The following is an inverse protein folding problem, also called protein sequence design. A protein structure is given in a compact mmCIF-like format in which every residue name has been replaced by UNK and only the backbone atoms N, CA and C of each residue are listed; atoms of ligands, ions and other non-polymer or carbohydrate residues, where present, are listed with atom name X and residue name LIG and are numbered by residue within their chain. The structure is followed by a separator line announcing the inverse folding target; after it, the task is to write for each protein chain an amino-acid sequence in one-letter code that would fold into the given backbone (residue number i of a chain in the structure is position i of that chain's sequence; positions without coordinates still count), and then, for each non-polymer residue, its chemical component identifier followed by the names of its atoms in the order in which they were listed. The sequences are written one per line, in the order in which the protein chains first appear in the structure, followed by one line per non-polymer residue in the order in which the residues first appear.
data_IF_667330041958
#
_entry.id   IF_667330041958
#
_cell.length_a   1.000
_cell.length_b   1.000
_cell.length_c   1.000
_cell.angle_alpha   90.00
_cell.angle_beta   90.00
_cell.angle_gamma   90.00
#
_symmetry.space_group_name_H-M   'P 1'
#
loop_
_entity.id
_entity.type
_entity.pdbx_description
1 polymer ?
#
# COMPACT_ATOMS: atom_id res chain seq x y z
N UNK A 1 3.34 19.12 25.63
CA UNK A 1 4.41 19.79 25.48
C UNK A 1 4.36 20.77 23.96
N UNK A 2 4.54 22.35 23.58
CA UNK A 2 4.61 22.36 22.36
C UNK A 2 6.09 22.40 21.87
N UNK A 3 6.30 21.05 21.02
CA UNK A 3 7.66 21.00 20.36
C UNK A 3 7.32 21.74 19.28
N UNK A 4 8.65 23.03 19.81
CA UNK A 4 9.49 23.87 18.71
C UNK A 4 10.44 23.04 17.66
N UNK A 5 9.66 23.17 16.60
CA UNK A 5 10.84 21.92 15.69
C UNK A 5 11.50 22.88 14.65
N UNK A 6 10.62 23.63 14.14
CA UNK A 6 11.48 24.98 12.93
C UNK A 6 11.50 26.16 13.08
N UNK A 7 10.91 26.50 14.11
CA UNK A 7 10.84 27.70 14.95
C UNK A 7 10.70 29.08 13.75
N UNK A 8 12.06 29.94 13.65
CA UNK A 8 11.51 31.15 12.56
C UNK A 8 11.39 30.60 10.96
N UNK A 9 12.26 29.47 10.78
CA UNK A 9 12.28 28.73 9.70
C UNK A 9 11.01 27.70 9.30
N UNK A 10 9.75 27.68 10.26
CA UNK A 10 8.05 27.14 9.70
C UNK A 10 8.11 27.49 8.87
N UNK A 11 7.15 26.80 8.12
CA UNK A 11 6.74 26.84 6.92
C UNK A 11 4.81 27.48 7.21
N UNK A 12 4.25 28.76 6.45
CA UNK A 12 3.44 29.09 6.44
C UNK A 12 2.21 27.57 6.72
N UNK A 13 1.14 28.43 7.11
CA UNK A 13 0.20 27.05 7.24
C UNK A 13 -0.80 26.24 5.90
N UNK A 14 -0.66 27.33 5.25
CA UNK A 14 -1.40 27.31 3.83
C UNK A 14 -0.41 26.53 3.04
N UNK A 15 1.03 26.50 3.40
CA UNK A 15 2.04 25.67 2.64
C UNK A 15 2.16 24.64 3.27
N UNK A 16 2.36 24.75 4.27
CA UNK A 16 2.30 22.93 4.93
C UNK A 16 1.45 21.95 4.64
N UNK A 17 -0.24 22.44 4.91
CA UNK A 17 -1.66 21.57 4.47
C UNK A 17 -0.92 21.03 3.10
N UNK A 18 -0.05 21.72 1.91
CA UNK A 18 -0.17 21.20 0.71
C UNK A 18 0.65 19.65 0.34
N UNK A 19 1.75 19.84 1.68
CA UNK A 19 2.65 18.65 1.18
C UNK A 19 2.89 17.96 2.75
N UNK A 20 2.07 18.31 3.68
CA UNK A 20 1.89 17.50 5.39
C UNK A 20 1.58 15.96 4.81
N UNK A 21 0.19 15.98 4.44
CA UNK A 21 -0.12 14.46 4.00
C UNK A 21 1.04 13.98 3.11
N UNK A 22 1.93 13.94 2.18
CA UNK A 22 2.49 13.14 1.54
C UNK A 22 3.93 12.68 2.91
N UNK A 23 4.08 14.03 3.20
CA UNK A 23 5.40 13.64 4.61
C UNK A 23 5.10 12.65 5.62
N UNK A 24 4.02 13.04 5.58
CA UNK A 24 2.86 11.85 6.84
C UNK A 24 3.38 10.39 6.41
N UNK A 25 2.59 10.20 5.19
CA UNK A 25 2.55 8.67 4.22
C UNK A 25 4.20 8.46 4.25
N UNK A 26 4.92 9.30 4.26
CA UNK A 26 6.00 8.78 3.45
C UNK A 26 7.65 8.89 5.06
N UNK A 27 6.69 9.24 6.14
CA UNK A 27 7.47 9.16 7.71
C UNK A 27 6.50 7.95 7.93
N UNK A 28 5.11 7.20 7.51
CA UNK A 28 4.73 5.89 7.69
C UNK A 28 5.60 4.96 7.61
N UNK A 29 6.13 5.23 5.68
CA UNK A 29 6.61 4.02 5.39
C UNK A 29 8.08 3.70 5.73
N UNK A 30 8.72 4.99 6.01
CA UNK A 30 10.01 5.07 6.40
C UNK A 30 9.96 4.34 8.13
N UNK A 31 8.44 4.11 8.67
CA UNK A 31 9.14 3.49 9.60
C UNK A 31 8.45 2.13 10.13
N UNK A 32 7.66 1.59 8.74
CA UNK A 32 7.07 0.60 8.43
C UNK A 32 8.33 -0.32 7.64
N UNK A 33 9.59 0.13 7.54
CA UNK A 33 10.71 -0.50 7.01
C UNK A 33 11.74 -0.27 7.61
N UNK A 34 11.48 0.40 9.19
CA UNK A 34 12.79 0.17 9.95
C UNK A 34 13.57 0.89 9.41
N UNK A 35 14.39 1.84 8.46
CA UNK A 35 14.48 2.51 8.16
C UNK A 35 15.70 3.38 9.40
N UNK A 36 16.91 4.01 9.32
CA UNK A 36 17.82 4.38 10.15
C UNK A 36 17.45 5.89 9.94
N UNK A 37 16.24 6.66 10.85
CA UNK A 37 16.46 8.11 10.56
C UNK A 37 17.72 9.41 9.61
N UNK A 38 18.41 9.04 11.21
CA UNK A 38 20.07 9.91 10.39
C UNK A 38 20.25 9.81 9.07
N UNK A 39 20.62 7.99 9.22
CA UNK A 39 21.29 7.26 7.74
C UNK A 39 20.32 7.68 6.31
N UNK A 40 19.10 7.42 6.69
CA UNK A 40 17.95 7.54 5.63
C UNK A 40 17.79 9.36 5.26
N UNK A 41 17.85 9.92 6.12
CA UNK A 41 17.85 11.72 5.57
C UNK A 41 18.57 11.87 5.21
N UNK A 42 20.50 11.72 5.21
CA UNK A 42 21.02 12.23 5.46
C UNK A 42 21.55 11.82 3.87
N UNK A 43 21.15 10.44 3.35
CA UNK A 43 21.73 9.70 2.28
C UNK A 43 20.56 10.27 1.31
N UNK A 44 19.22 10.68 1.66
CA UNK A 44 18.01 11.61 0.36
C UNK A 44 18.55 13.01 0.40
N UNK A 45 19.52 13.38 1.44
CA UNK A 45 20.08 14.91 1.38
C UNK A 45 21.18 15.03 0.33
N UNK A 46 21.85 13.77 0.38
CA UNK A 46 23.04 13.62 -0.63
C UNK A 46 22.71 13.54 -2.08
N UNK A 47 21.62 12.49 -2.03
CA UNK A 47 20.95 12.26 -3.06
C UNK A 47 20.47 13.29 -4.16
N UNK A 48 19.31 14.18 -3.17
CA UNK A 48 19.03 15.31 -3.94
C UNK A 48 20.18 16.25 -4.52
N UNK A 49 21.36 16.05 -3.72
CA UNK A 49 22.42 17.19 -3.97
C UNK A 49 23.24 16.74 -5.02
N UNK A 50 23.46 15.22 -5.38
CA UNK A 50 23.38 14.75 -6.44
C UNK A 50 22.90 15.53 -8.10
N UNK A 51 21.38 15.22 -7.75
CA UNK A 51 20.40 15.33 -8.47
C UNK A 51 20.78 16.85 -8.79
N UNK A 52 20.77 17.96 -8.28
CA UNK A 52 21.15 19.43 -8.23
C UNK A 52 22.34 18.73 -9.13
N UNK A 53 23.75 18.71 -9.12
CA UNK A 53 24.37 18.39 -9.67
C UNK A 53 24.64 17.92 -10.55
N UNK A 54 23.81 16.53 -10.85
CA UNK A 54 24.34 16.21 -12.25
C UNK A 54 23.25 16.32 -13.73
N UNK A 55 22.66 17.71 -13.34
CA UNK A 55 22.08 17.99 -14.83
C UNK A 55 22.07 19.27 -14.98
N UNK A 56 23.62 20.34 -14.29
CA UNK A 56 23.82 21.48 -14.86
C UNK A 56 23.56 22.35 -15.89
N UNK A 57 21.94 22.81 -15.96
CA UNK A 57 20.85 22.99 -16.99
C UNK A 57 20.52 24.62 -16.45
N UNK A 58 20.94 25.02 -15.65
CA UNK A 58 20.16 26.31 -15.30
C UNK A 58 20.37 26.30 -13.33
N UNK A 59 19.95 27.37 -13.13
CA UNK A 59 19.59 27.68 -11.73
C UNK A 59 18.37 26.81 -10.82
N UNK A 60 18.29 26.16 -10.15
CA UNK A 60 16.91 25.60 -9.73
C UNK A 60 15.95 26.27 -9.95
N UNK A 61 14.76 26.08 -10.52
CA UNK A 61 13.26 26.08 -10.06
C UNK A 61 12.94 26.60 -8.98
N UNK A 62 12.04 27.63 -8.46
CA UNK A 62 11.52 28.12 -7.65
C UNK A 62 10.57 27.06 -6.75
N UNK A 63 10.27 25.75 -7.26
CA UNK A 63 9.59 24.43 -6.76
C UNK A 63 10.99 23.37 -6.73
N UNK A 64 11.81 23.51 -7.42
CA UNK A 64 13.16 22.51 -6.74
C UNK A 64 13.90 22.90 -5.40
N UNK A 65 14.12 24.34 -5.40
CA UNK A 65 14.63 24.80 -4.10
C UNK A 65 13.32 24.87 -3.14
N UNK A 66 12.30 24.84 -3.41
CA UNK A 66 11.25 24.28 -2.11
C UNK A 66 11.73 23.17 -1.34
N UNK A 67 11.64 22.00 -2.15
CA UNK A 67 11.44 20.43 -2.79
C UNK A 67 13.01 20.34 -1.51
N UNK A 68 14.03 21.14 -1.91
CA UNK A 68 14.98 20.83 -1.65
C UNK A 68 15.26 21.26 0.30
N UNK A 69 14.88 22.12 0.50
CA UNK A 69 14.13 23.37 1.86
C UNK A 69 13.21 22.25 2.81
N UNK A 70 12.37 21.23 1.91
CA UNK A 70 11.51 20.38 2.84
C UNK A 70 12.54 19.49 3.24
N UNK A 71 12.80 18.50 2.26
CA UNK A 71 13.78 17.38 2.87
C UNK A 71 14.94 17.80 3.75
N UNK A 72 16.12 18.67 3.62
CA UNK A 72 16.69 19.26 4.66
C UNK A 72 15.77 19.33 5.83
N UNK A 73 14.87 19.92 6.24
CA UNK A 73 14.00 19.80 7.86
C UNK A 73 13.16 18.50 7.70
N UNK A 74 12.93 17.45 6.92
CA UNK A 74 12.24 16.15 7.25
C UNK A 74 12.37 15.06 8.26
N UNK A 75 14.29 15.14 8.14
CA UNK A 75 14.64 14.51 9.22
C UNK A 75 14.12 15.12 10.50
N UNK A 76 13.71 16.52 10.74
CA UNK A 76 13.75 17.16 12.07
C UNK A 76 12.55 17.09 12.19
N UNK A 77 11.81 17.13 11.74
CA UNK A 77 10.30 16.60 11.97
C UNK A 77 10.16 15.36 12.26
N UNK A 78 10.32 14.07 11.47
CA UNK A 78 10.05 13.38 11.46
C UNK A 78 10.60 12.66 13.36
N UNK A 79 12.00 12.84 13.76
CA UNK A 79 11.94 12.92 15.05
C UNK A 79 11.23 13.57 16.32
N UNK A 80 10.76 14.69 15.80
CA UNK A 80 10.26 15.17 16.63
C UNK A 80 8.36 15.22 16.70
N UNK A 81 8.05 14.48 15.76
CA UNK A 81 7.10 13.67 15.42
C UNK A 81 6.76 12.48 16.01
N UNK A 82 7.58 11.54 15.94
CA UNK A 82 7.92 10.45 16.84
C UNK A 82 7.62 10.42 17.87
N UNK A 83 8.42 11.57 19.06
CA UNK A 83 8.21 11.97 19.97
C UNK A 83 7.12 12.34 20.65
N UNK A 84 6.42 13.01 19.88
CA UNK A 84 5.34 13.56 19.75
C UNK A 84 4.09 12.29 20.32
N UNK A 85 4.34 11.54 19.12
CA UNK A 85 3.28 10.49 19.16
C UNK A 85 3.42 9.32 20.09
N UNK A 86 4.85 8.84 20.23
CA UNK A 86 5.19 8.62 22.17
C UNK A 86 4.75 9.31 22.81
N UNK A 87 4.70 10.26 23.17
CA UNK A 87 4.09 11.19 24.64
C UNK A 87 2.56 11.12 24.33
N UNK A 88 2.07 10.80 23.17
CA UNK A 88 0.40 10.81 23.16
C UNK A 88 0.22 9.38 23.54
N UNK A 89 0.93 8.03 23.20
CA UNK A 89 0.31 7.13 23.07
C UNK A 89 -0.47 6.63 21.65
N UNK A 90 0.04 7.41 20.69
CA UNK A 90 -0.62 7.64 19.46
C UNK A 90 -0.04 7.41 18.29
N UNK A 91 -0.40 6.86 17.40
CA UNK A 91 0.86 7.29 16.02
C UNK A 91 0.23 6.75 14.61
N UNK A 92 0.94 7.08 13.61
CA UNK A 92 0.37 6.47 12.66
C UNK A 92 0.88 4.61 12.38
N UNK A 93 0.62 4.59 11.34
CA UNK A 93 0.43 2.74 11.40
C UNK A 93 2.17 2.48 11.00
N UNK A 94 2.55 3.26 10.60
CA UNK A 94 4.26 2.76 10.55
C UNK A 94 5.05 3.08 11.77
N UNK A 95 4.76 3.66 12.62
CA UNK A 95 5.22 4.38 13.96
C UNK A 95 4.84 3.05 15.04
N UNK A 96 3.76 2.91 14.68
CA UNK A 96 3.11 1.62 15.55
C UNK A 96 3.94 0.17 15.22
N UNK A 97 4.09 0.07 13.74
CA UNK A 97 4.42 -1.01 13.39
C UNK A 97 6.29 -0.82 13.81
N UNK A 98 6.98 0.01 14.35
CA UNK A 98 8.02 0.11 14.72
C UNK A 98 8.19 -0.01 15.93
N UNK A 99 6.84 0.22 16.66
CA UNK A 99 7.44 0.17 18.62
C UNK A 99 6.96 -1.29 18.60
N UNK A 100 6.17 -1.92 17.65
CA UNK A 100 5.67 -3.28 18.21
C UNK A 100 7.12 -4.03 17.84
N UNK A 101 7.82 -3.80 16.65
CA UNK A 101 8.94 -4.38 16.56
C UNK A 101 9.55 -4.28 17.74
N UNK A 102 10.36 -2.96 17.99
CA UNK A 102 10.97 -2.94 19.42
C UNK A 102 10.36 -3.70 20.47
N UNK A 103 9.05 -3.72 20.93
CA UNK A 103 8.39 -4.60 21.92
C UNK A 103 8.48 -6.03 21.53
N UNK A 104 8.84 -6.28 20.99
CA UNK A 104 9.01 -8.24 20.53
C UNK A 104 10.76 -8.18 20.49
N UNK A 105 11.52 -7.39 20.07
CA UNK A 105 12.97 -7.60 20.39
C UNK A 105 13.36 -7.30 21.69
N UNK A 106 12.84 -6.59 22.80
CA UNK A 106 12.95 -6.62 23.96
C UNK A 106 12.84 -8.33 24.84
N UNK A 107 12.11 -8.88 24.06
CA UNK A 107 11.32 -10.20 24.78
C UNK A 107 10.11 -10.04 25.63
N UNK A 108 9.41 -8.49 25.73
CA UNK A 108 8.30 -8.56 26.33
C UNK A 108 7.19 -8.87 25.04
N UNK A 109 7.52 -8.99 23.65
CA UNK A 109 6.18 -8.82 22.78
C UNK A 109 5.71 -10.46 23.00
N UNK A 110 4.08 -10.33 24.10
CA UNK A 110 3.32 -11.24 23.67
C UNK A 110 1.68 -10.75 22.99
N UNK A 111 1.29 -11.91 22.69
CA UNK A 111 -0.02 -11.86 22.04
C UNK A 111 -1.04 -12.42 22.77
N UNK A 112 -2.35 -11.71 23.13
CA UNK A 112 -3.28 -12.42 23.69
C UNK A 112 -3.86 -13.74 23.42
N UNK A 113 -3.14 -14.50 21.95
CA UNK A 113 -4.11 -15.49 21.43
C UNK A 113 -3.05 -16.79 21.80
N UNK A 114 -4.09 -17.11 22.03
CA UNK A 114 -3.27 -19.01 21.68
C UNK A 114 -2.94 -19.34 20.41
N UNK A 115 -3.44 -18.61 19.43
CA UNK A 115 -3.06 -19.06 17.73
C UNK A 115 -3.51 -17.79 17.26
N UNK A 116 -2.38 -17.36 16.39
CA UNK A 116 -2.20 -16.40 15.15
C UNK A 116 -2.48 -17.01 13.94
N UNK A 117 -3.54 -16.84 13.40
CA UNK A 117 -3.18 -16.95 11.15
C UNK A 117 -2.82 -15.70 10.60
N UNK A 118 -1.82 -16.60 10.22
CA UNK A 118 -1.26 -15.21 8.76
C UNK A 118 -1.53 -15.67 7.26
N UNK A 119 -2.82 -14.96 6.86
CA UNK A 119 -2.90 -15.34 5.16
C UNK A 119 -3.01 -13.79 4.70
N UNK A 120 -3.28 -14.34 3.43
CA UNK A 120 -3.82 -13.12 2.24
C UNK A 120 -2.66 -12.16 2.44
N UNK A 121 -1.63 -12.13 2.77
CA UNK A 121 -0.21 -11.19 2.78
C UNK A 121 0.46 -11.11 1.69
N UNK A 122 0.43 -9.80 1.11
CA UNK A 122 1.47 -9.64 -0.41
C UNK A 122 2.39 -8.75 -0.06
N UNK A 123 2.71 -7.98 0.01
CA UNK A 123 3.78 -7.26 0.27
C UNK A 123 4.01 -6.77 2.30
N UNK A 124 4.85 -7.83 2.35
CA UNK A 124 5.10 -7.82 3.91
C UNK A 124 6.07 -6.45 4.00
N UNK A 125 5.94 -5.52 4.84
CA UNK A 125 6.69 -4.33 4.99
C UNK A 125 7.71 -5.47 6.58
N UNK A 126 9.45 -4.80 6.36
CA UNK A 126 10.22 -5.12 6.93
C UNK A 126 9.79 -5.44 8.54
N UNK A 127 8.72 -4.24 9.19
CA UNK A 127 8.40 -4.40 10.27
C UNK A 127 7.63 -5.70 10.77
N UNK A 128 6.60 -5.73 9.78
CA UNK A 128 5.53 -6.70 9.93
C UNK A 128 6.23 -8.37 9.78
N UNK A 129 7.02 -8.20 8.65
CA UNK A 129 7.55 -9.48 8.97
C UNK A 129 8.68 -9.72 9.95
N UNK A 130 9.30 -9.10 10.82
CA UNK A 130 9.80 -9.18 12.03
C UNK A 130 8.97 -9.69 12.71
N UNK A 131 7.81 -8.92 12.99
CA UNK A 131 6.68 -9.33 14.42
C UNK A 131 6.14 -10.53 13.72
N UNK A 132 5.90 -11.17 12.71
CA UNK A 132 5.57 -12.76 12.20
C UNK A 132 6.52 -13.54 12.43
N UNK A 133 7.48 -13.34 11.87
CA UNK A 133 8.98 -14.31 11.76
C UNK A 133 8.91 -14.59 13.67
N UNK A 134 8.94 -13.46 14.07
CA UNK A 134 8.79 -13.54 15.86
C UNK A 134 7.34 -14.80 16.46
N UNK A 135 6.62 -14.48 15.89
CA UNK A 135 5.61 -15.05 16.47
C UNK A 135 5.76 -16.66 15.85
N UNK A 136 6.34 -17.02 14.66
CA UNK A 136 6.04 -17.90 13.79
C UNK A 136 7.37 -18.88 14.79
N UNK A 137 8.21 -18.39 14.66
CA UNK A 137 9.36 -18.59 15.65
C UNK A 137 8.91 -19.65 16.97
N UNK A 138 8.03 -18.54 17.93
CA UNK A 138 7.43 -18.82 19.14
C UNK A 138 6.91 -20.01 18.89
N UNK A 139 5.61 -20.55 17.84
CA UNK A 139 5.24 -21.51 17.52
C UNK A 139 3.48 -21.12 17.78
N UNK A 140 3.52 -19.54 18.30
CA UNK A 140 2.13 -18.90 18.44
C UNK A 140 1.58 -18.47 17.00
N UNK A 141 2.21 -18.26 15.89
CA UNK A 141 1.50 -17.87 14.68
C UNK A 141 1.37 -19.27 13.86
N UNK A 142 1.00 -19.23 12.40
CA UNK A 142 0.58 -20.14 11.25
C UNK A 142 0.76 -19.14 9.96
N UNK A 143 1.27 -20.10 9.58
CA UNK A 143 1.37 -18.99 8.06
C UNK A 143 0.28 -20.09 6.80
N UNK A 144 -0.99 -19.11 6.10
CA UNK A 144 -1.28 -20.18 5.04
C UNK A 144 -1.16 -18.95 3.95
N UNK A 145 -0.09 -19.64 3.30
CA UNK A 145 0.27 -18.81 1.93
C UNK A 145 -0.72 -19.69 0.76
N UNK A 146 -1.31 -18.86 0.27
CA UNK A 146 -1.77 -19.31 -1.57
C UNK A 146 -0.64 -19.14 -2.37
N UNK A 147 -0.31 -20.63 -2.86
CA UNK A 147 0.87 -20.39 -3.74
C UNK A 147 0.54 -21.06 -5.11
N UNK A 148 1.44 -21.06 -6.02
CA UNK A 148 0.75 -22.32 -6.98
C UNK A 148 2.06 -22.07 -8.24
N UNK A 149 2.60 -23.23 -8.48
CA UNK A 149 4.01 -23.32 -9.49
C UNK A 149 4.19 -22.59 -10.13
N UNK A 150 3.31 -21.63 -11.04
CA UNK A 150 3.38 -21.05 -12.10
C UNK A 150 4.25 -19.53 -11.37
N UNK A 151 3.80 -19.64 -9.96
CA UNK A 151 4.38 -18.12 -9.53
C UNK A 151 5.69 -18.65 -8.69
N UNK A 152 5.85 -19.97 -8.55
CA UNK A 152 7.03 -20.00 -7.81
C UNK A 152 8.02 -20.36 -8.38
N UNK A 153 7.74 -21.33 -9.64
CA UNK A 153 9.22 -21.88 -10.40
C UNK A 153 9.62 -20.54 -11.50
N UNK A 154 8.86 -19.61 -11.67
CA UNK A 154 9.57 -18.51 -12.66
C UNK A 154 9.77 -17.59 -11.46
N UNK A 155 10.87 -17.41 -11.66
CA UNK A 155 11.74 -16.04 -10.89
C UNK A 155 11.53 -14.61 -11.36
N UNK A 156 11.67 -15.23 -12.87
CA UNK A 156 10.81 -13.46 -14.16
C UNK A 156 9.16 -13.02 -14.01
N UNK A 157 8.85 -14.25 -13.43
CA UNK A 157 7.23 -13.89 -12.88
C UNK A 157 7.43 -12.69 -11.77
N UNK A 158 6.89 -11.38 -12.04
CA UNK A 158 6.47 -10.16 -10.86
C UNK A 158 5.50 -10.58 -10.10
N UNK A 159 4.95 -10.97 -9.93
CA UNK A 159 3.60 -11.57 -9.11
C UNK A 159 4.07 -12.23 -8.72
N UNK A 160 4.95 -13.58 -8.60
CA UNK A 160 5.31 -14.08 -7.37
C UNK A 160 6.85 -13.79 -6.59
N UNK A 161 7.10 -12.83 -6.86
CA UNK A 161 8.36 -12.33 -6.04
C UNK A 161 8.28 -11.93 -4.65
N UNK A 162 7.08 -10.85 -4.18
CA UNK A 162 7.21 -11.30 -2.76
C UNK A 162 6.58 -12.86 -2.12
N UNK A 163 5.77 -13.42 -3.03
CA UNK A 163 5.54 -15.11 -2.23
C UNK A 163 6.48 -15.74 -1.87
N UNK A 164 7.68 -15.52 -2.84
CA UNK A 164 9.20 -16.67 -3.01
C UNK A 164 9.56 -15.87 -1.92
N UNK A 165 9.29 -14.55 -1.49
CA UNK A 165 10.26 -13.65 -0.40
C UNK A 165 10.18 -14.60 0.66
N UNK A 166 8.38 -14.34 0.75
CA UNK A 166 7.63 -14.70 2.30
C UNK A 166 8.01 -16.34 2.60
N UNK A 167 8.07 -17.29 1.65
CA UNK A 167 8.54 -18.50 1.74
C UNK A 167 9.68 -18.95 2.37
N UNK A 168 10.92 -18.18 1.78
CA UNK A 168 12.15 -18.26 2.08
C UNK A 168 12.26 -17.72 3.50
N UNK A 169 11.77 -16.61 3.96
CA UNK A 169 12.19 -16.05 4.77
C UNK A 169 10.80 -16.26 6.42
N UNK A 170 9.76 -16.89 5.87
CA UNK A 170 9.09 -17.03 7.11
C UNK A 170 8.92 -18.66 6.76
N UNK A 171 8.92 -19.85 6.19
CA UNK A 171 8.74 -21.15 5.81
C UNK A 171 7.83 -21.38 4.48
N UNK A 172 7.27 -22.28 4.55
CA UNK A 172 6.57 -22.95 3.83
C UNK A 172 4.88 -22.44 3.39
N UNK A 173 4.23 -22.38 5.11
CA UNK A 173 3.21 -22.09 5.61
C UNK A 173 2.33 -23.45 5.68
N UNK A 174 1.18 -23.64 5.71
CA UNK A 174 0.39 -24.95 6.58
C UNK A 174 -0.52 -25.79 5.53
N UNK A 175 -0.65 -24.52 4.29
CA UNK A 175 -1.18 -24.66 3.03
C UNK A 175 -0.77 -25.48 1.52
N UNK A 176 -0.94 -26.43 1.44
CA UNK A 176 -0.45 -27.22 0.15
C UNK A 176 0.01 -25.81 -1.00
N UNK A 177 0.65 -25.78 -2.15
CA UNK A 177 0.33 -25.26 -3.14
C UNK A 177 -0.27 -26.02 -4.36
N UNK A 178 -1.28 -25.15 -5.07
CA UNK A 178 -2.32 -25.27 -5.78
C UNK A 178 -2.07 -25.18 -7.20
N UNK A 179 -2.07 -26.26 -8.25
CA UNK A 179 -1.65 -25.92 -9.98
C UNK A 179 -3.22 -25.49 -10.75
N UNK A 180 -4.01 -24.34 -10.10
CA UNK A 180 -4.93 -23.95 -10.82
C UNK A 180 -5.11 -22.82 -11.82
N UNK A 181 -3.75 -22.47 -11.50
CA UNK A 181 -3.34 -21.68 -12.97
C UNK A 181 -3.13 -22.05 -14.14
N UNK A 182 -2.43 -23.42 -14.37
CA UNK A 182 -2.41 -24.44 -15.05
C UNK A 182 -3.70 -24.98 -15.66
N UNK A 183 -3.81 -25.96 -14.96
CA UNK A 183 -5.05 -26.98 -14.74
C UNK A 183 -6.11 -26.71 -15.29
N UNK A 184 -6.49 -25.29 -14.08
CA UNK A 184 -8.08 -25.53 -14.38
C UNK A 184 -8.32 -24.27 -15.67
N UNK A 185 -9.16 -25.80 -16.36
CA UNK A 185 -10.15 -24.90 -17.83
C UNK A 185 -10.39 -23.48 -17.39
N UNK A 186 -10.36 -23.18 -18.38
CA UNK A 186 -11.23 -21.53 -18.49
C UNK A 186 -11.69 -20.92 -20.10
N UNK A 187 -12.89 -20.45 -20.22
CA UNK A 187 -13.06 -20.02 -21.09
C UNK A 187 -12.52 -18.68 -21.00
N UNK A 188 -11.49 -18.10 -22.10
CA UNK A 188 -11.37 -16.71 -22.40
C UNK A 188 -11.54 -15.88 -23.24
N UNK A 189 -12.52 -15.00 -23.56
CA UNK A 189 -13.11 -14.25 -24.46
C UNK A 189 -12.34 -13.17 -24.47
N UNK A 190 -11.31 -12.39 -25.51
CA UNK A 190 -11.27 -11.33 -25.30
C UNK A 190 -11.73 -10.45 -26.39
N UNK A 191 -11.89 -8.83 -26.27
CA UNK A 191 -13.11 -8.00 -26.73
C UNK A 191 -11.66 -6.83 -27.14
N UNK A 192 -11.89 -6.67 -28.44
CA UNK A 192 -11.34 -4.98 -28.80
C UNK A 192 -11.91 -4.11 -28.99
N UNK A 193 -12.05 -2.80 -27.95
CA UNK A 193 -13.01 -2.28 -28.22
C UNK A 193 -11.97 -0.78 -27.84
N UNK A 194 -12.94 0.59 -28.77
CA UNK A 194 -12.42 1.54 -29.18
C UNK A 194 -11.35 2.41 -28.01
N UNK A 195 -11.90 2.32 -27.35
CA UNK A 195 -11.83 3.29 -25.90
C UNK A 195 -12.06 2.35 -24.57
N UNK A 196 -11.44 2.88 -22.92
CA UNK A 196 -12.13 2.48 -21.95
C UNK A 196 -13.55 3.07 -21.54
N UNK A 197 -13.71 3.71 -22.20
CA UNK A 197 -15.73 3.83 -21.62
C UNK A 197 -16.15 3.03 -22.58
N UNK A 198 -16.20 2.46 -24.04
CA UNK A 198 -16.67 1.75 -24.79
C UNK A 198 -16.48 0.22 -23.79
N UNK A 199 -15.19 -0.08 -23.38
CA UNK A 199 -15.29 -1.03 -22.37
C UNK A 199 -15.94 -1.20 -21.24
N UNK A 200 -16.29 -0.72 -20.25
CA UNK A 200 -17.03 -0.31 -19.59
C UNK A 200 -18.77 -0.99 -20.12
N UNK A 201 -18.69 0.19 -21.08
CA UNK A 201 -20.73 -0.27 -21.81
C UNK A 201 -20.64 -1.66 -22.01
N UNK A 202 -19.91 -2.29 -22.80
CA UNK A 202 -19.79 -4.13 -22.94
C UNK A 202 -19.53 -4.56 -22.04
N UNK A 203 -19.18 -4.24 -20.62
CA UNK A 203 -19.09 -5.23 -19.34
C UNK A 203 -20.74 -5.10 -18.66
N UNK A 204 -21.30 -3.70 -19.00
CA UNK A 204 -22.29 -3.59 -18.50
C UNK A 204 -23.24 -4.48 -18.90
N UNK A 205 -23.09 -4.43 -20.32
CA UNK A 205 -24.01 -5.22 -21.42
C UNK A 205 -23.77 -6.71 -20.81
N UNK A 206 -22.83 -7.02 -21.02
CA UNK A 206 -22.76 -8.56 -20.85
C UNK A 206 -22.77 -8.76 -19.04
N UNK A 207 -22.63 -7.62 -18.36
CA UNK A 207 -23.24 -8.40 -16.78
C UNK A 207 -25.14 -8.41 -16.81
N UNK A 208 -25.55 -7.33 -18.14
CA UNK A 208 -27.21 -7.12 -17.90
C UNK A 208 -27.58 -8.56 -18.74
N UNK A 209 -27.12 -9.19 -19.21
CA UNK A 209 -27.38 -10.26 -20.26
C UNK A 209 -27.78 -11.55 -19.38
N UNK A 210 -26.59 -11.90 -17.95
CA UNK A 210 -27.02 -12.87 -17.47
C UNK A 210 -27.98 -12.90 -16.44
N UNK A 211 -28.33 -14.15 -15.95
CA UNK A 211 -29.31 -14.44 -15.54
C UNK A 211 -29.06 -14.12 -13.87
N UNK A 212 -30.13 -13.56 -12.75
CA UNK A 212 -29.69 -13.82 -11.34
C UNK A 212 -29.04 -14.17 -10.99
N UNK A 213 -29.16 -15.57 -11.15
CA UNK A 213 -27.84 -16.69 -9.96
C UNK A 213 -26.58 -16.37 -10.29
N UNK A 214 -26.79 -16.27 -12.18
CA UNK A 214 -25.26 -16.04 -12.71
C UNK A 214 -24.56 -14.64 -12.26
N UNK A 215 -25.47 -13.88 -12.19
CA UNK A 215 -24.65 -12.47 -11.57
C UNK A 215 -24.06 -12.73 -10.09
N UNK A 216 -25.17 -13.13 -9.37
CA UNK A 216 -24.86 -13.38 -8.00
C UNK A 216 -23.28 -14.19 -8.04
N UNK A 217 -22.85 -15.17 -8.78
CA UNK A 217 -21.27 -15.56 -9.00
C UNK A 217 -20.04 -14.78 -9.53
N UNK A 218 -20.83 -13.62 -10.08
CA UNK A 218 -20.09 -12.69 -11.24
C UNK A 218 -19.36 -11.52 -10.57
N UNK A 219 -18.24 -11.37 -10.68
CA UNK A 219 -17.61 -10.27 -10.51
C UNK A 219 -16.80 -9.36 -11.61
N UNK A 220 -17.05 -7.76 -11.37
CA UNK A 220 -16.55 -7.30 -12.72
C UNK A 220 -15.53 -6.37 -12.05
N UNK A 221 -14.30 -6.54 -12.67
CA UNK A 221 -13.11 -5.86 -12.35
C UNK A 221 -12.64 -4.68 -13.33
N UNK A 222 -13.21 -3.65 -12.61
CA UNK A 222 -12.33 -2.06 -13.88
C UNK A 222 -10.64 -2.04 -13.22
N UNK A 223 -9.99 -1.84 -14.23
CA UNK A 223 -8.73 -1.42 -14.02
C UNK A 223 -8.16 -0.28 -13.57
N UNK A 224 -8.98 0.55 -14.45
CA UNK A 224 -9.29 2.25 -13.77
C UNK A 224 -10.74 2.43 -12.89
N UNK A 225 -10.72 3.02 -11.83
CA UNK A 225 -11.59 3.19 -10.89
C UNK A 225 -12.64 4.59 -11.42
N UNK A 226 -12.07 5.22 -12.36
CA UNK A 226 -12.52 6.57 -13.10
C UNK A 226 -13.59 6.18 -13.73
N UNK A 227 -13.86 4.38 -14.22
CA UNK A 227 -14.53 3.78 -14.84
C UNK A 227 -16.13 3.51 -14.50
N UNK A 228 -15.99 3.43 -12.67
CA UNK A 228 -16.82 3.27 -12.30
C UNK A 228 -18.52 4.02 -12.90
N UNK A 229 -18.14 5.06 -12.90
CA UNK A 229 -19.36 5.98 -12.85
C UNK A 229 -19.75 5.80 -14.52
N UNK A 230 -18.95 6.05 -15.52
CA UNK A 230 -19.70 5.28 -16.45
C UNK A 230 -20.46 3.83 -16.71
N UNK A 231 -19.69 3.08 -15.92
CA UNK A 231 -20.14 1.31 -16.00
C UNK A 231 -21.27 1.62 -15.26
N UNK A 232 -21.52 2.06 -13.82
CA UNK A 232 -23.04 1.99 -13.38
C UNK A 232 -24.41 2.63 -13.92
N UNK A 233 -23.81 3.81 -14.32
CA UNK A 233 -24.80 5.06 -15.22
C UNK A 233 -25.39 3.75 -16.53
N UNK A 234 -24.76 2.89 -17.12
CA UNK A 234 -25.15 1.85 -18.46
C UNK A 234 -25.83 0.64 -17.66
N UNK A 235 -26.13 0.33 -16.45
CA UNK A 235 -26.82 -0.79 -16.08
C UNK A 235 -27.94 -0.49 -16.07
N UNK A 236 -28.98 -1.39 -16.11
CA UNK A 236 -30.27 -1.56 -16.56
C UNK A 236 -31.21 -1.32 -14.85
N UNK A 237 -31.71 -0.51 -14.90
CA UNK A 237 -32.13 -0.23 -13.38
C UNK A 237 -33.00 -1.27 -12.34
N UNK A 238 -33.00 -2.67 -13.63
CA UNK A 238 -33.74 -4.12 -13.37
C UNK A 238 -32.72 -4.69 -13.07
N UNK A 239 -31.05 -4.86 -12.92
CA UNK A 239 -30.08 -5.94 -12.31
C UNK A 239 -30.42 -6.11 -10.90
N UNK A 240 -31.03 -5.27 -10.26
CA UNK A 240 -31.41 -5.01 -8.76
C UNK A 240 -29.75 -4.86 -7.93
N UNK A 241 -29.71 -5.50 -7.02
CA UNK A 241 -28.67 -4.86 -6.06
C UNK A 241 -27.24 -5.45 -6.64
N UNK A 242 -26.13 -4.11 -6.29
CA UNK A 242 -24.38 -4.35 -6.41
C UNK A 242 -23.56 -3.64 -5.74
N UNK A 243 -22.98 -4.80 -5.39
CA UNK A 243 -22.05 -4.73 -4.26
C UNK A 243 -20.88 -4.14 -4.79
N UNK A 244 -20.65 -2.81 -4.55
CA UNK A 244 -19.34 -1.90 -4.93
C UNK A 244 -18.28 -1.94 -3.42
N UNK A 245 -16.74 -2.68 -4.22
CA UNK A 245 -16.15 -2.95 -3.34
C UNK A 245 -15.16 -1.65 -3.34
N UNK A 246 -14.96 -1.22 -4.31
CA UNK A 246 -13.96 0.05 -4.65
C UNK A 246 -14.42 1.16 -3.82
N UNK A 247 -13.58 2.24 -3.37
CA UNK A 247 -13.87 3.33 -2.73
C UNK A 247 -13.57 4.24 -3.76
N UNK A 248 -14.86 5.25 -4.26
CA UNK A 248 -15.17 6.30 -5.04
C UNK A 248 -14.60 7.63 -4.21
N UNK A 249 -13.42 8.14 -5.13
CA UNK A 249 -12.33 9.10 -5.25
C UNK A 249 -13.42 10.04 -4.65
N UNK A 250 -13.53 11.05 -3.37
CA UNK A 250 -14.47 12.44 -3.62
C UNK A 250 -14.73 13.27 -4.20
N UNK A 251 -13.41 13.46 -5.41
CA UNK A 251 -13.22 14.15 -6.41
C UNK A 251 -14.12 13.40 -7.67
N UNK A 252 -14.74 12.36 -7.93
CA UNK A 252 -15.86 11.79 -8.57
C UNK A 252 -17.17 11.86 -8.28
N UNK A 253 -17.23 11.71 -7.03
CA UNK A 253 -18.47 11.91 -6.97
C UNK A 253 -19.57 13.46 -7.28
N UNK A 254 -20.53 13.57 -7.60
CA UNK A 254 -21.24 14.24 -8.04
C UNK A 254 -21.53 15.48 -7.26
N UNK A 255 -20.51 15.98 -6.88
CA UNK A 255 -20.78 17.19 -6.02
C UNK A 255 -21.99 18.44 -6.51
N UNK A 256 -23.47 18.13 -6.35
CA UNK A 256 -24.26 19.22 -6.54
C UNK A 256 -24.05 19.98 -5.18
N UNK A 257 -23.54 20.69 -5.52
CA UNK A 257 -23.73 22.08 -4.81
C UNK A 257 -24.84 23.13 -4.93
#
# INVERSE_FOLDING_TARGET
TQLEVLGKDAFPVDEFLQWAPMLLRDMSEVDAHLLDLETFYADLTALQGIEDWSLGLGADSPGQQRLLRYWAKAGRIHRAFEQLQTDMQAGHAGHVSRAAVAHFASGEGQVPWERVWIAGAHALTPAEQFVIAHLLKRGVARAAWDTDPALLNDPGQSAGYFLRKHLAELGPGEIPPSDLLRTRHRSVVARALPDPTSMALDAGRELAALSPTEREGTTVVLADPGLLLPFLRHLPATLGQVNITMSVPLRHLPING
#
